data_IF_053485389246
#
_entry.id   IF_053485389246
#
_cell.length_a   1.000
_cell.length_b   1.000
_cell.length_c   1.000
_cell.angle_alpha   90.00
_cell.angle_beta   90.00
_cell.angle_gamma   90.00
#
_symmetry.space_group_name_H-M   'P 1'
#
loop_
_entity.id
_entity.type
_entity.pdbx_description
1 polymer ?
#
# COMPACT_ATOMS: atom_id res chain seq x y z
N UNK A 1 6.88 9.13 -4.75
CA UNK A 1 7.28 9.27 -6.24
C UNK A 1 6.85 8.52 -7.63
N UNK A 2 6.84 7.38 -7.61
CA UNK A 2 6.03 6.57 -8.90
C UNK A 2 4.85 7.06 -9.20
N UNK A 3 3.74 7.14 -8.21
CA UNK A 3 2.35 7.21 -8.29
C UNK A 3 2.42 8.92 -8.61
N UNK A 4 2.98 9.47 -8.14
CA UNK A 4 2.93 11.13 -8.84
C UNK A 4 3.40 10.86 -9.92
N UNK A 5 4.17 10.70 -10.56
CA UNK A 5 4.84 10.32 -11.72
C UNK A 5 3.62 9.91 -12.72
N UNK A 6 3.07 8.45 -12.53
CA UNK A 6 2.23 7.79 -13.53
C UNK A 6 1.24 8.77 -13.17
N UNK A 7 0.19 9.67 -11.81
CA UNK A 7 -0.74 9.93 -11.93
C UNK A 7 -0.78 11.27 -13.06
N UNK A 8 0.63 12.33 -13.02
CA UNK A 8 1.00 13.10 -14.54
C UNK A 8 0.62 12.46 -15.33
N UNK A 9 1.18 11.51 -15.99
CA UNK A 9 1.84 10.73 -17.31
C UNK A 9 0.61 10.36 -17.67
N UNK A 10 -0.35 9.27 -17.32
CA UNK A 10 -1.42 9.14 -17.66
C UNK A 10 -3.16 9.73 -17.24
N UNK A 11 -2.62 10.85 -16.87
CA UNK A 11 -4.07 12.15 -17.04
C UNK A 11 -4.26 12.41 -18.07
N UNK A 12 -5.23 12.22 -18.51
CA UNK A 12 -6.08 12.54 -19.74
C UNK A 12 -6.64 14.12 -19.85
N UNK A 13 -6.68 14.57 -19.04
CA UNK A 13 -6.87 16.09 -18.45
C UNK A 13 -6.01 16.80 -18.66
N UNK A 14 -5.66 17.26 -19.91
CA UNK A 14 -4.79 18.48 -20.03
C UNK A 14 -4.62 19.12 -19.08
N UNK A 15 -5.62 20.42 -18.37
CA UNK A 15 -5.03 21.08 -17.61
C UNK A 15 -4.94 20.68 -16.11
N UNK A 16 -5.80 19.49 -15.80
CA UNK A 16 -5.03 18.50 -14.70
C UNK A 16 -4.11 18.11 -14.56
N UNK A 17 -3.56 17.67 -15.77
CA UNK A 17 -2.36 17.46 -15.80
C UNK A 17 -1.18 18.05 -15.62
N UNK A 18 -1.34 20.19 -16.24
CA UNK A 18 -0.42 20.68 -16.01
C UNK A 18 -0.28 21.39 -14.62
N UNK A 19 -1.50 21.26 -13.92
CA UNK A 19 -1.19 21.52 -12.04
C UNK A 19 -0.54 20.60 -11.59
N UNK A 20 -0.73 18.94 -12.02
CA UNK A 20 0.12 17.79 -11.28
C UNK A 20 1.45 18.22 -11.30
N UNK A 21 2.03 18.56 -12.57
CA UNK A 21 4.00 18.74 -12.91
C UNK A 21 4.30 19.38 -12.17
N UNK A 22 3.81 20.47 -11.89
CA UNK A 22 5.29 21.06 -11.01
C UNK A 22 5.17 20.86 -9.37
N UNK A 23 4.34 20.46 -8.75
CA UNK A 23 4.30 19.80 -7.36
C UNK A 23 5.22 18.35 -7.40
N UNK A 24 4.96 17.86 -8.87
CA UNK A 24 5.44 16.58 -8.93
C UNK A 24 7.14 16.64 -9.22
N UNK A 25 7.74 17.44 -10.00
CA UNK A 25 8.66 18.24 -10.43
C UNK A 25 9.46 18.28 -9.42
N UNK A 26 9.20 19.57 -8.90
CA UNK A 26 10.00 20.70 -8.05
C UNK A 26 9.35 19.88 -6.66
N UNK A 27 8.76 19.63 -5.83
CA UNK A 27 8.68 18.74 -4.74
C UNK A 27 8.82 17.54 -4.17
N UNK A 28 7.82 17.20 -5.17
CA UNK A 28 7.78 15.59 -4.69
C UNK A 28 8.76 14.37 -5.28
N UNK A 29 9.46 14.79 -6.52
CA UNK A 29 11.04 13.72 -7.12
C UNK A 29 12.12 14.51 -5.95
N UNK A 30 12.45 15.76 -5.63
CA UNK A 30 13.34 15.68 -5.04
C UNK A 30 13.66 15.26 -3.48
N UNK A 31 12.25 15.29 -2.77
CA UNK A 31 11.83 15.08 -1.48
C UNK A 31 12.14 14.02 -1.56
N UNK A 32 11.88 12.78 -2.36
CA UNK A 32 12.37 11.26 -2.40
C UNK A 32 13.33 10.83 -2.54
N UNK A 33 14.05 11.42 -3.99
CA UNK A 33 15.20 10.88 -4.14
C UNK A 33 16.57 11.62 -3.22
N UNK A 34 16.67 12.78 -2.49
CA UNK A 34 16.98 13.39 -1.43
C UNK A 34 17.44 12.19 -0.17
N UNK A 35 16.17 11.77 -0.23
CA UNK A 35 16.19 10.87 1.08
C UNK A 35 16.81 9.26 0.55
N UNK A 36 16.35 8.93 -0.14
CA UNK A 36 16.92 7.70 -0.82
C UNK A 36 18.40 7.74 -1.27
N UNK A 37 18.72 8.56 -1.62
CA UNK A 37 20.07 9.00 -1.78
C UNK A 37 21.15 9.51 -0.57
N UNK A 38 20.30 9.70 0.74
CA UNK A 38 21.27 9.47 1.73
C UNK A 38 21.19 8.23 2.23
N UNK A 39 19.80 7.58 2.51
CA UNK A 39 20.10 6.36 2.34
C UNK A 39 20.97 5.42 2.08
N UNK A 40 21.10 5.38 0.55
CA UNK A 40 22.40 4.73 0.16
C UNK A 40 23.50 5.55 0.46
N UNK A 41 23.90 6.11 0.87
CA UNK A 41 24.98 7.18 1.20
C UNK A 41 25.48 6.12 2.49
N UNK A 42 24.37 6.26 3.50
CA UNK A 42 24.53 5.39 4.65
C UNK A 42 25.13 4.43 4.80
N UNK A 43 24.47 3.73 3.80
CA UNK A 43 24.43 2.04 3.90
C UNK A 43 25.50 1.84 3.13
N UNK A 44 26.14 2.44 2.09
CA UNK A 44 27.24 2.29 1.27
C UNK A 44 27.16 1.22 -0.03
N UNK A 45 25.78 2.04 0.04
CA UNK A 45 25.14 1.89 -1.92
C UNK A 45 23.96 1.02 -1.81
N UNK A 46 23.31 1.04 -0.89
CA UNK A 46 21.82 0.01 -0.43
C UNK A 46 21.71 0.56 -0.08
N UNK A 47 20.05 0.35 -0.15
CA UNK A 47 18.70 1.32 0.32
C UNK A 47 18.31 1.03 1.75
N UNK A 48 18.80 -0.21 2.21
CA UNK A 48 18.01 -0.52 3.53
C UNK A 48 19.26 -1.10 4.48
N UNK A 49 20.01 -2.25 4.09
CA UNK A 49 21.00 -2.93 4.64
C UNK A 49 22.25 -2.09 4.28
N UNK A 50 23.57 -2.03 5.19
CA UNK A 50 25.06 -1.64 4.91
C UNK A 50 24.98 -3.05 4.37
N UNK A 51 25.80 -2.50 3.13
CA UNK A 51 26.69 -3.81 2.41
C UNK A 51 25.43 -5.29 1.48
N UNK A 52 24.39 -4.77 2.18
CA UNK A 52 23.71 -6.33 1.88
C UNK A 52 22.14 -5.87 1.47
N UNK A 53 22.18 -6.65 -0.14
CA UNK A 53 21.15 -6.19 -1.00
C UNK A 53 19.77 -7.09 -0.68
N UNK A 54 19.16 -5.84 -0.76
CA UNK A 54 17.53 -6.36 -0.13
C UNK A 54 16.46 -6.06 -1.07
N UNK A 55 15.21 -6.56 -0.99
CA UNK A 55 14.32 -6.32 -1.99
C UNK A 55 14.22 -4.83 -2.55
N UNK A 56 14.55 -3.91 -1.44
CA UNK A 56 14.23 -2.18 -2.44
C UNK A 56 14.82 -1.57 -2.97
N UNK A 57 16.20 -2.60 -3.32
CA UNK A 57 17.10 -2.49 -4.11
C UNK A 57 16.85 -2.65 -5.72
N UNK A 58 16.68 -3.72 -5.69
CA UNK A 58 15.62 -4.92 -7.23
C UNK A 58 14.89 -3.73 -7.36
N UNK A 59 13.99 -2.85 -6.74
CA UNK A 59 12.51 -2.77 -6.33
C UNK A 59 12.67 -1.17 -7.21
N UNK A 60 13.75 -0.30 -6.43
CA UNK A 60 14.29 0.67 -7.05
C UNK A 60 15.23 0.96 -8.17
N UNK A 61 16.09 -0.13 -8.58
CA UNK A 61 16.55 0.10 -9.76
C UNK A 61 15.30 -0.48 -11.10
N UNK A 62 14.36 -1.34 -10.59
CA UNK A 62 13.30 -1.35 -12.10
C UNK A 62 12.91 0.05 -11.70
N UNK A 63 12.55 0.85 -10.75
CA UNK A 63 11.46 1.30 -10.72
C UNK A 63 12.20 2.95 -11.16
N UNK A 64 13.38 3.43 -11.20
CA UNK A 64 13.75 4.76 -11.57
C UNK A 64 13.99 4.86 -13.03
N UNK A 65 14.27 3.29 -13.49
CA UNK A 65 14.54 3.65 -15.29
C UNK A 65 12.88 4.09 -15.72
N UNK A 66 12.24 3.31 -14.80
CA UNK A 66 10.58 3.47 -15.63
C UNK A 66 10.06 4.89 -15.19
N UNK A 67 10.51 5.68 -14.24
CA UNK A 67 10.19 6.92 -13.57
C UNK A 67 10.93 8.08 -14.81
N UNK A 68 12.33 7.89 -15.51
CA UNK A 68 13.55 8.53 -16.15
C UNK A 68 12.44 8.52 -17.65
N UNK A 69 12.22 7.18 -18.00
CA UNK A 69 11.83 7.30 -19.36
C UNK A 69 10.20 7.78 -19.73
N UNK A 70 9.24 7.73 -18.02
CA UNK A 70 8.03 8.97 -18.01
C UNK A 70 8.43 9.93 -18.57
N UNK A 71 9.11 10.41 -18.05
CA UNK A 71 9.94 12.29 -17.34
C UNK A 71 10.62 12.48 -18.37
N UNK A 72 11.30 11.58 -19.59
CA UNK A 72 11.85 11.79 -20.34
C UNK A 72 13.56 13.11 -19.90
N UNK A 73 13.95 12.23 -18.66
CA UNK A 73 14.34 13.52 -18.26
C UNK A 73 15.70 12.45 -17.06
N UNK A 74 16.83 12.81 -17.09
CA UNK A 74 17.99 12.25 -16.79
C UNK A 74 17.95 12.67 -14.83
N UNK A 75 17.64 12.18 -14.12
CA UNK A 75 17.83 12.28 -12.56
C UNK A 75 19.16 12.02 -11.98
N UNK A 76 19.88 11.28 -12.49
CA UNK A 76 21.32 10.62 -12.25
C UNK A 76 22.28 11.57 -11.51
N UNK A 77 22.47 12.29 -12.06
CA UNK A 77 23.20 13.65 -11.17
C UNK A 77 23.28 14.29 -10.15
N UNK A 78 22.01 14.30 -9.96
CA UNK A 78 21.20 14.55 -8.31
C UNK A 78 21.69 13.42 -7.41
N UNK A 79 21.68 12.14 -7.37
CA UNK A 79 21.63 11.60 -6.41
C UNK A 79 22.87 10.38 -7.00
N UNK A 80 23.80 10.84 -6.67
CA UNK A 80 25.54 10.06 -7.00
C UNK A 80 25.67 9.00 -6.21
N UNK A 81 24.94 8.84 -5.01
CA UNK A 81 24.92 8.11 -3.84
C UNK A 81 24.44 6.78 -4.23
N UNK A 82 22.95 7.01 -4.31
CA UNK A 82 21.78 6.33 -4.83
C UNK A 82 22.08 5.41 -6.17
N UNK A 83 22.76 6.06 -7.45
CA UNK A 83 23.54 5.16 -8.63
C UNK A 83 24.32 4.39 -8.17
N UNK A 84 24.75 3.90 -7.02
CA UNK A 84 25.23 2.93 -6.22
C UNK A 84 24.83 1.36 -6.60
N UNK A 85 23.22 2.16 -5.99
CA UNK A 85 22.03 0.57 -6.05
C UNK A 85 22.09 -0.17 -7.29
N UNK A 86 21.54 0.90 -8.29
CA UNK A 86 21.44 -0.17 -9.56
C UNK A 86 22.80 -0.87 -10.22
N UNK A 87 23.98 -0.11 -9.87
CA UNK A 87 25.49 -0.91 -9.78
C UNK A 87 25.42 -2.09 -9.48
N UNK A 88 24.96 -1.95 -7.89
CA UNK A 88 25.53 -3.30 -7.21
C UNK A 88 24.43 -4.32 -7.85
N UNK A 89 22.91 -4.06 -7.73
CA UNK A 89 21.79 -4.79 -8.72
C UNK A 89 22.09 -5.54 -9.89
N UNK A 90 22.91 -4.58 -11.18
CA UNK A 90 22.90 -5.25 -12.34
C UNK A 90 24.98 -5.86 -12.26
N UNK A 91 25.63 -6.15 -10.91
CA UNK A 91 26.52 -7.08 -11.14
C UNK A 91 25.93 -8.74 -10.96
N UNK A 92 24.45 -8.61 -10.64
CA UNK A 92 24.19 -10.19 -10.08
C UNK A 92 23.88 -10.54 -12.20
N UNK A 93 24.70 -11.41 -12.75
CA UNK A 93 24.23 -11.72 -13.92
C UNK A 93 23.20 -12.45 -14.82
N UNK A 94 22.53 -12.54 -13.92
CA UNK A 94 20.95 -12.76 -14.22
C UNK A 94 20.13 -11.57 -14.25
N UNK A 95 20.58 -10.61 -13.51
CA UNK A 95 19.61 -9.32 -13.32
C UNK A 95 19.97 -8.72 -14.74
N UNK A 96 21.36 -8.52 -14.85
CA UNK A 96 21.87 -7.79 -15.88
C UNK A 96 21.29 -8.19 -16.96
N UNK A 97 21.68 -9.73 -17.83
CA UNK A 97 21.03 -10.42 -18.65
C UNK A 97 19.38 -10.03 -19.07
N UNK A 98 18.54 -9.83 -17.95
CA UNK A 98 17.28 -9.06 -18.29
C UNK A 98 16.85 -7.83 -18.13
N UNK A 99 17.73 -6.51 -18.17
CA UNK A 99 18.03 -5.49 -17.78
C UNK A 99 18.10 -5.17 -19.48
N UNK A 100 19.22 -5.78 -19.97
CA UNK A 100 19.85 -5.97 -21.30
C UNK A 100 19.25 -6.27 -22.49
N UNK A 101 18.23 -7.19 -22.20
CA UNK A 101 16.94 -7.44 -22.65
C UNK A 101 15.54 -7.38 -22.74
N UNK A 102 15.41 -6.47 -21.96
CA UNK A 102 13.83 -6.44 -21.72
C UNK A 102 13.71 -5.34 -22.68
N UNK A 103 12.14 -5.10 -22.50
CA UNK A 103 11.43 -4.32 -23.53
C UNK A 103 12.00 -2.78 -23.16
N UNK A 104 12.07 -1.74 -23.43
CA UNK A 104 12.50 -0.58 -23.70
C UNK A 104 11.45 0.73 -23.37
N UNK A 105 9.98 0.16 -23.87
CA UNK A 105 8.94 0.89 -24.04
C UNK A 105 7.90 0.18 -22.78
N UNK A 106 7.34 1.22 -22.42
CA UNK A 106 6.60 0.59 -21.05
C UNK A 106 5.22 0.35 -21.29
N UNK A 107 4.99 0.47 -22.50
CA UNK A 107 3.90 0.11 -23.17
C UNK A 107 3.80 -1.31 -23.45
N UNK A 108 4.44 -2.61 -23.27
CA UNK A 108 4.74 -3.49 -23.22
C UNK A 108 4.98 -4.61 -22.32
N UNK A 109 4.52 -4.52 -21.38
CA UNK A 109 4.75 -4.80 -20.06
C UNK A 109 3.51 -5.74 -19.62
N UNK A 110 2.21 -5.66 -20.51
CA UNK A 110 1.33 -6.79 -19.69
C UNK A 110 1.73 -8.07 -20.19
N UNK A 111 2.58 -8.98 -20.49
CA UNK A 111 2.40 -10.13 -21.04
C UNK A 111 3.66 -11.07 -19.92
N UNK A 112 4.37 -10.47 -18.95
CA UNK A 112 5.34 -11.75 -18.40
C UNK A 112 5.13 -11.22 -16.98
N UNK A 113 4.64 -12.04 -16.08
CA UNK A 113 4.98 -12.69 -14.70
C UNK A 113 4.41 -14.39 -14.87
N UNK A 114 5.53 -15.49 -15.08
CA UNK A 114 5.53 -17.01 -14.65
C UNK A 114 6.96 -16.89 -13.73
N UNK A 115 6.87 -17.38 -12.33
CA UNK A 115 7.87 -17.34 -11.58
C UNK A 115 7.47 -18.90 -10.79
N UNK A 116 8.76 -19.57 -10.94
CA UNK A 116 9.02 -20.32 -9.47
C UNK A 116 9.47 -20.35 -8.29
N UNK A 117 9.03 -21.01 -7.52
CA UNK A 117 9.44 -20.09 -6.08
C UNK A 117 10.64 -21.32 -5.45
N UNK A 118 11.87 -20.72 -5.10
CA UNK A 118 12.52 -21.54 -3.79
C UNK A 118 12.72 -20.32 -2.69
N UNK A 119 12.89 -21.04 -1.92
CA UNK A 119 12.60 -20.56 -0.29
C UNK A 119 14.10 -19.54 0.16
N UNK A 120 13.90 -18.66 0.99
CA UNK A 120 14.63 -18.59 2.56
C UNK A 120 13.90 -18.91 3.82
N UNK A 121 14.43 -19.23 4.57
CA UNK A 121 14.58 -19.35 5.89
C UNK A 121 14.33 -18.02 6.84
N UNK A 122 13.64 -17.86 7.60
CA UNK A 122 13.28 -16.79 8.75
C UNK A 122 14.28 -17.42 10.03
N UNK A 123 14.72 -15.55 11.01
CA UNK A 123 15.14 -15.66 11.94
C UNK A 123 14.54 -15.21 12.93
N UNK A 124 14.92 -15.75 14.52
CA UNK A 124 14.08 -15.37 15.64
C UNK A 124 13.95 -14.20 16.51
N UNK A 125 12.60 -14.32 16.89
CA UNK A 125 12.92 -13.01 18.30
C UNK A 125 12.74 -11.67 18.35
N UNK A 126 11.92 -10.96 19.25
CA UNK A 126 11.07 -11.26 20.23
C UNK A 126 10.42 -9.70 20.18
N UNK A 127 9.12 -9.44 20.87
CA UNK A 127 8.37 -8.65 21.30
C UNK A 127 7.43 -7.36 20.71
N UNK A 128 6.07 -7.75 20.78
CA UNK A 128 5.16 -6.86 19.80
C UNK A 128 5.90 -4.65 20.66
N UNK A 129 5.79 -4.18 19.42
CA UNK A 129 6.46 -3.18 19.81
C UNK A 129 5.53 -1.57 19.98
N UNK A 130 5.55 -0.66 21.19
CA UNK A 130 4.88 -0.05 21.36
C UNK A 130 4.43 1.09 20.50
N UNK A 131 2.90 1.46 19.68
CA UNK A 131 2.42 2.55 19.13
C UNK A 131 2.73 4.06 19.53
N UNK A 132 3.05 4.79 19.80
CA UNK A 132 2.88 6.26 19.64
C UNK A 132 2.73 7.07 18.49
N UNK A 133 1.32 7.87 18.70
CA UNK A 133 1.22 8.49 17.88
C UNK A 133 2.00 10.18 18.17
N UNK A 134 2.81 10.29 17.50
CA UNK A 134 3.80 11.61 17.49
C UNK A 134 3.95 12.45 16.23
N UNK A 135 3.29 13.84 16.61
CA UNK A 135 3.51 15.14 15.62
C UNK A 135 4.45 15.50 15.58
N UNK A 136 4.75 14.78 14.23
CA UNK A 136 6.85 14.33 13.48
C UNK A 136 6.43 15.12 12.33
N UNK A 137 5.66 16.45 12.19
CA UNK A 137 6.31 17.75 10.95
C UNK A 137 4.81 17.29 9.91
N UNK A 138 5.12 18.04 8.53
CA UNK A 138 4.02 18.30 7.85
C UNK A 138 4.43 17.42 6.41
N UNK A 139 5.57 15.98 6.99
CA UNK A 139 6.11 15.55 5.72
C UNK A 139 6.04 13.97 5.70
N UNK A 140 6.03 13.43 6.91
CA UNK A 140 5.15 11.98 6.78
C UNK A 140 4.21 11.61 6.85
N UNK A 141 3.24 10.22 5.90
CA UNK A 141 1.79 10.53 6.08
C UNK A 141 1.68 9.29 6.95
N UNK A 142 0.64 9.74 7.89
CA UNK A 142 -0.10 9.09 9.15
C UNK A 142 -0.80 7.97 8.72
N UNK A 143 -0.76 6.59 8.98
CA UNK A 143 -0.22 6.75 10.30
C UNK A 143 1.25 5.77 10.54
N UNK A 144 1.60 6.57 11.90
CA UNK A 144 3.21 5.84 11.87
C UNK A 144 3.47 5.02 13.15
N UNK A 145 4.37 4.20 13.08
CA UNK A 145 4.62 3.41 14.18
C UNK A 145 6.17 3.00 14.61
N UNK A 146 6.64 3.31 15.59
CA UNK A 146 7.68 2.78 15.90
C UNK A 146 8.04 1.48 16.30
N UNK A 147 9.06 0.65 15.94
CA UNK A 147 9.76 -0.49 16.22
C UNK A 147 10.90 -0.47 16.60
N UNK A 148 11.03 -0.90 17.85
CA UNK A 148 12.38 -0.43 18.30
C UNK A 148 13.12 0.58 18.50
N UNK A 149 12.24 1.91 19.01
CA UNK A 149 12.56 3.22 18.32
C UNK A 149 12.51 3.33 17.12
N UNK A 150 12.42 2.68 16.11
CA UNK A 150 12.75 3.17 14.35
C UNK A 150 11.45 3.45 14.19
N UNK A 151 11.17 4.46 13.78
CA UNK A 151 9.81 5.43 12.85
C UNK A 151 9.56 5.01 11.59
N UNK A 152 8.28 3.93 11.44
CA UNK A 152 7.80 3.26 10.29
C UNK A 152 6.77 4.32 9.65
N UNK A 153 5.99 4.45 8.58
CA UNK A 153 4.70 4.80 7.92
C UNK A 153 4.20 4.05 6.75
N UNK A 154 3.14 3.87 6.40
CA UNK A 154 2.61 2.95 5.64
C UNK A 154 1.80 1.75 6.24
N UNK A 155 0.43 2.17 6.35
CA UNK A 155 -1.07 1.37 6.76
C UNK A 155 -0.61 -0.07 6.00
N UNK A 156 -0.57 -0.61 5.13
CA UNK A 156 -0.63 -1.90 4.84
C UNK A 156 0.51 -2.56 5.18
N UNK A 157 1.90 -1.83 5.14
CA UNK A 157 3.09 -2.63 5.81
C UNK A 157 2.68 -2.83 7.09
N UNK A 158 2.75 -1.88 8.33
CA UNK A 158 2.49 -1.85 9.29
C UNK A 158 1.55 -2.79 9.82
N UNK A 159 -0.17 -3.10 8.81
CA UNK A 159 -0.71 -3.60 9.21
C UNK A 159 -0.51 -5.46 8.90
N UNK A 160 0.57 -5.66 7.99
CA UNK A 160 0.85 -6.95 7.46
C UNK A 160 2.23 -7.22 8.43
N UNK A 161 2.58 -6.40 9.61
CA UNK A 161 3.84 -6.36 10.16
C UNK A 161 3.25 -6.72 11.18
N UNK A 162 2.40 -6.60 11.73
CA UNK A 162 1.34 -6.25 12.46
C UNK A 162 0.49 -7.86 12.86
N UNK A 163 0.33 -8.29 11.41
CA UNK A 163 -0.04 -9.84 10.99
C UNK A 163 0.75 -10.80 11.46
N UNK A 164 1.84 -10.65 11.04
CA UNK A 164 2.98 -11.61 11.13
C UNK A 164 4.01 -11.63 13.20
N UNK A 165 3.35 -10.24 13.51
CA UNK A 165 3.57 -10.69 15.14
C UNK A 165 2.64 -11.31 15.80
N UNK A 166 1.53 -10.98 15.43
CA UNK A 166 0.27 -11.84 16.23
C UNK A 166 0.29 -13.26 16.43
N UNK A 167 1.30 -13.56 17.02
CA UNK A 167 1.54 -14.79 16.90
C UNK A 167 -0.05 -16.45 17.34
N UNK A 168 -0.38 -15.34 18.23
CA UNK A 168 -1.63 -16.02 19.50
C UNK A 168 -2.73 -16.06 18.25
N UNK A 169 -2.43 -15.45 16.64
CA UNK A 169 -4.41 -15.49 16.03
C UNK A 169 -3.89 -16.20 14.48
N UNK A 170 -2.91 -16.06 14.49
CA UNK A 170 -1.87 -16.49 12.95
C UNK A 170 -2.86 -15.91 11.95
N UNK A 171 -2.65 -14.82 11.62
CA UNK A 171 -2.87 -13.48 11.14
C UNK A 171 -2.85 -13.72 9.49
N UNK A 172 -2.04 -14.44 9.17
CA UNK A 172 -0.68 -14.64 7.78
C UNK A 172 -1.68 -15.72 7.00
N UNK A 173 -1.25 -15.76 6.06
CA UNK A 173 -1.29 -17.39 5.18
C UNK A 173 -0.56 -18.57 5.52
N UNK A 174 -0.53 -19.85 5.17
CA UNK A 174 0.12 -21.24 5.65
C UNK A 174 1.73 -21.03 4.65
N UNK A 175 1.63 -20.34 4.09
CA UNK A 175 2.91 -20.56 2.72
C UNK A 175 3.05 -19.43 2.11
N UNK A 176 4.11 -19.25 1.69
CA UNK A 176 4.35 -17.27 0.89
C UNK A 176 3.38 -17.34 -0.65
N UNK A 177 2.58 -18.34 -1.28
CA UNK A 177 1.91 -18.43 -2.07
C UNK A 177 0.49 -18.17 -1.53
N UNK A 178 0.10 -18.69 -0.46
CA UNK A 178 -1.12 -17.66 0.31
C UNK A 178 -1.18 -16.35 0.64
N UNK A 179 0.18 -15.96 1.55
CA UNK A 179 0.21 -14.67 2.18
C UNK A 179 0.76 -13.76 0.64
N UNK A 180 0.69 -14.54 -0.82
CA UNK A 180 1.43 -13.51 -1.67
C UNK A 180 -0.38 -13.07 -2.33
N UNK A 181 -1.50 -14.22 -2.03
CA UNK A 181 -2.79 -13.82 -2.57
C UNK A 181 -3.33 -13.10 -1.50
N UNK A 182 -3.53 -12.95 -0.11
CA UNK A 182 -3.62 -12.04 0.98
C UNK A 182 -3.34 -10.92 0.72
N UNK A 183 -1.66 -10.75 0.21
CA UNK A 183 -1.60 -9.18 -0.08
C UNK A 183 -1.72 -8.51 -1.52
N UNK A 184 -2.06 -9.25 -2.84
CA UNK A 184 -2.96 -9.40 -3.94
C UNK A 184 -4.66 -8.85 -3.87
N UNK A 185 -5.22 -9.03 -2.74
CA UNK A 185 -6.67 -9.07 -2.13
C UNK A 185 -6.63 -7.43 -1.43
N UNK A 186 -5.53 -7.13 -0.68
CA UNK A 186 -5.39 -5.78 -0.07
C UNK A 186 -4.94 -5.05 -1.12
N UNK A 187 -4.09 -5.21 -1.78
CA UNK A 187 -3.43 -4.25 -2.86
C UNK A 187 -4.57 -3.41 -3.91
N UNK A 188 -5.10 -4.63 -4.46
CA UNK A 188 -6.56 -4.38 -5.31
C UNK A 188 -7.74 -3.47 -4.67
N UNK A 189 -8.11 -4.05 -3.72
CA UNK A 189 -9.12 -3.21 -2.78
C UNK A 189 -8.32 -1.64 -2.18
N UNK A 190 -7.34 -1.34 -1.84
CA UNK A 190 -6.56 -0.35 -1.71
C UNK A 190 -6.30 0.42 -2.89
N UNK A 191 -6.22 0.02 -4.12
CA UNK A 191 -5.91 1.19 -5.44
C UNK A 191 -7.75 1.51 -5.45
N UNK A 192 -8.85 0.66 -5.43
CA UNK A 192 -10.18 0.95 -5.58
C UNK A 192 -10.49 1.87 -4.18
N UNK A 193 -9.67 2.17 -2.96
CA UNK A 193 -9.96 3.03 -2.21
C UNK A 193 -9.38 4.44 -2.32
N UNK A 194 -7.84 4.23 -3.29
CA UNK A 194 -7.65 5.22 -3.68
C UNK A 194 -8.04 6.74 -4.66
N UNK A 195 -8.65 5.22 -5.65
CA UNK A 195 -9.48 6.14 -6.63
C UNK A 195 -11.24 6.81 -5.70
N UNK A 196 -11.42 5.95 -4.77
CA UNK A 196 -13.00 6.42 -4.14
C UNK A 196 -12.17 7.96 -3.41
N UNK A 197 -11.29 8.11 -2.47
CA UNK A 197 -10.77 9.13 -1.90
C UNK A 197 -10.48 10.07 -3.09
N UNK A 198 -9.72 10.06 -4.15
CA UNK A 198 -9.24 11.09 -5.18
C UNK A 198 -10.79 11.75 -5.54
N UNK A 199 -11.89 10.97 -5.97
CA UNK A 199 -12.82 11.43 -6.24
C UNK A 199 -13.49 12.20 -4.89
N UNK A 200 -13.71 11.83 -3.75
CA UNK A 200 -14.12 12.43 -2.98
C UNK A 200 -13.72 13.58 -2.53
N UNK A 201 -12.64 13.79 -2.50
CA UNK A 201 -11.69 14.81 -1.84
C UNK A 201 -11.27 16.43 -3.31
N UNK A 202 -12.36 15.66 -4.72
CA UNK A 202 -11.88 16.75 -5.59
C UNK A 202 -12.59 18.14 -5.45
N UNK A 203 -12.44 19.28 -5.55
CA UNK A 203 -12.49 20.67 -4.81
C UNK A 203 -13.16 21.26 -6.18
N UNK A 204 -13.01 20.62 -7.43
CA UNK A 204 -14.54 21.04 -7.83
C UNK A 204 -15.62 20.08 -7.93
N UNK A 205 -16.85 20.43 -8.05
CA UNK A 205 -17.81 20.04 -7.32
C UNK A 205 -18.77 19.59 -8.93
N UNK A 206 -18.32 19.62 -9.65
CA UNK A 206 -18.84 19.57 -11.16
C UNK A 206 -18.19 18.75 -11.49
N UNK A 207 -16.59 18.98 -11.77
CA UNK A 207 -16.04 17.50 -12.23
C UNK A 207 -16.19 16.26 -11.17
N UNK A 208 -16.37 16.54 -10.11
CA UNK A 208 -16.62 15.66 -9.09
C UNK A 208 -17.78 14.89 -9.48
N UNK A 209 -18.81 15.58 -9.61
CA UNK A 209 -20.31 14.94 -10.06
C UNK A 209 -20.35 13.95 -11.73
N UNK A 210 -19.74 14.82 -12.89
CA UNK A 210 -19.22 14.12 -13.75
C UNK A 210 -18.70 12.53 -13.52
N UNK A 211 -17.69 12.61 -12.58
CA UNK A 211 -17.37 10.97 -12.03
C UNK A 211 -18.30 10.44 -11.18
N UNK A 212 -19.68 10.46 -11.03
CA UNK A 212 -20.50 9.74 -10.01
C UNK A 212 -20.55 8.59 -10.35
N UNK A 213 -20.84 8.42 -11.82
CA UNK A 213 -21.41 7.03 -12.69
C UNK A 213 -20.04 6.27 -12.86
N UNK A 214 -19.07 6.99 -13.00
CA UNK A 214 -17.61 6.28 -12.91
C UNK A 214 -17.12 5.46 -11.74
N UNK A 215 -17.58 6.25 -10.40
CA UNK A 215 -17.23 5.51 -9.05
C UNK A 215 -17.67 5.06 -8.46
N UNK A 216 -18.98 5.54 -8.08
CA UNK A 216 -20.47 4.88 -7.86
C UNK A 216 -21.48 3.56 -8.47
N UNK A 217 -21.20 4.20 -10.30
CA UNK A 217 -22.12 3.09 -10.53
C UNK A 217 -21.44 1.92 -11.38
N UNK A 218 -19.54 2.35 -11.36
CA UNK A 218 -19.11 1.10 -12.10
C UNK A 218 -17.94 0.87 -11.31
N UNK A 219 -17.36 1.66 -10.86
CA UNK A 219 -15.95 1.29 -10.16
C UNK A 219 -16.20 0.42 -8.90
N UNK A 220 -16.81 0.98 -7.69
CA UNK A 220 -17.43 0.36 -6.54
C UNK A 220 -18.17 -0.57 -6.46
N UNK A 221 -19.16 -0.87 -7.20
CA UNK A 221 -19.94 -1.75 -7.49
C UNK A 221 -19.51 -3.55 -8.00
N UNK A 222 -18.51 -3.04 -8.66
CA UNK A 222 -17.43 -4.30 -9.56
C UNK A 222 -16.52 -4.67 -8.59
N UNK A 223 -15.52 -4.03 -7.98
CA UNK A 223 -14.66 -4.17 -6.56
C UNK A 223 -15.61 -4.85 -5.81
N UNK A 224 -16.41 -4.21 -5.14
CA UNK A 224 -17.38 -4.99 -4.27
C UNK A 224 -17.85 -6.08 -4.39
N UNK A 225 -18.56 -6.35 -5.64
CA UNK A 225 -18.81 -7.54 -6.01
C UNK A 225 -17.82 -8.83 -5.57
N UNK A 226 -16.70 -8.44 -6.28
CA UNK A 226 -15.80 -9.59 -6.47
C UNK A 226 -15.44 -10.20 -4.78
N UNK A 227 -15.02 -8.76 -3.49
CA UNK A 227 -15.07 -9.55 -2.22
C UNK A 227 -16.07 -9.62 -1.54
N UNK A 228 -17.12 -9.73 -1.98
CA UNK A 228 -18.79 -10.28 -1.67
C UNK A 228 -18.30 -11.91 -2.19
N UNK A 229 -17.92 -11.98 -3.06
CA UNK A 229 -17.81 -13.42 -3.29
C UNK A 229 -16.89 -14.48 -2.71
N UNK A 230 -15.76 -13.27 -2.26
CA UNK A 230 -14.86 -13.99 -2.00
C UNK A 230 -15.44 -14.24 -0.10
N UNK A 231 -15.83 -13.14 0.14
CA UNK A 231 -16.58 -13.70 1.93
C UNK A 231 -17.45 -14.31 1.83
N UNK A 232 -18.28 -15.08 0.75
CA UNK A 232 -19.19 -15.44 0.52
C UNK A 232 -18.73 -16.99 0.31
N UNK A 233 -17.92 -16.93 -0.45
CA UNK A 233 -16.54 -18.36 -0.21
C UNK A 233 -16.00 -18.75 1.48
N UNK A 234 -15.66 -17.68 1.83
CA UNK A 234 -15.28 -17.97 2.63
C UNK A 234 -15.84 -17.64 4.62
N UNK A 235 -17.40 -17.85 4.22
CA UNK A 235 -18.26 -17.30 5.62
C UNK A 235 -18.15 -16.18 6.29
N UNK A 236 -17.70 -14.76 5.08
CA UNK A 236 -17.29 -13.73 5.97
C UNK A 236 -16.26 -13.63 6.09
N UNK A 237 -15.49 -14.20 5.57
CA UNK A 237 -13.80 -13.74 5.31
C UNK A 237 -13.55 -14.08 3.77
N UNK A 238 -12.56 -13.19 3.63
CA UNK A 238 -11.76 -12.94 2.22
C UNK A 238 -11.19 -14.14 2.24
N UNK A 239 -10.30 -14.94 2.85
CA UNK A 239 -9.41 -15.96 1.87
C UNK A 239 -9.66 -17.24 2.83
N UNK A 240 -9.60 -17.37 3.95
CA UNK A 240 -10.10 -18.76 5.13
C UNK A 240 -11.19 -18.58 5.51
N UNK A 241 -12.04 -20.00 5.98
CA UNK A 241 -13.53 -20.17 6.26
C UNK A 241 -13.24 -19.90 8.20
N UNK A 242 -12.11 -20.85 8.59
CA UNK A 242 -11.39 -20.83 9.64
C UNK A 242 -11.25 -19.68 10.53
N UNK A 243 -10.38 -18.63 10.36
CA UNK A 243 -9.93 -17.77 11.08
C UNK A 243 -9.83 -16.49 9.77
N UNK A 244 -9.65 -14.98 10.47
CA UNK A 244 -9.29 -14.28 9.96
C UNK A 244 -7.83 -14.12 9.16
N UNK A 245 -7.51 -13.30 8.22
CA UNK A 245 -5.99 -13.21 8.29
C UNK A 245 -6.18 -11.65 8.30
N UNK A 246 -5.03 -10.48 8.20
CA UNK A 246 -4.72 -9.33 8.38
C UNK A 246 -5.25 -8.65 7.37
N UNK A 247 -6.11 -9.40 6.17
CA UNK A 247 -6.49 -8.28 4.92
C UNK A 247 -7.60 -8.43 5.97
N UNK A 248 -8.46 -9.26 6.75
CA UNK A 248 -10.27 -9.20 7.07
C UNK A 248 -9.68 -7.77 8.12
N UNK A 249 -8.97 -7.60 8.95
CA UNK A 249 -9.15 -6.87 9.47
C UNK A 249 -8.69 -5.29 8.80
N UNK A 250 -8.17 -5.37 7.81
CA UNK A 250 -7.53 -4.18 7.29
C UNK A 250 -9.00 -3.92 6.26
N UNK A 251 -10.30 -4.90 5.85
CA UNK A 251 -11.12 -4.28 4.80
C UNK A 251 -11.65 -3.98 5.69
N UNK A 252 -12.12 -4.53 6.82
CA UNK A 252 -13.65 -3.98 8.08
C UNK A 252 -12.67 -2.49 8.31
N UNK A 253 -12.01 -2.37 8.55
CA UNK A 253 -11.28 -0.67 9.10
C UNK A 253 -11.24 0.29 7.98
N UNK A 254 -11.45 -0.21 6.67
CA UNK A 254 -11.05 0.76 5.50
C UNK A 254 -13.10 0.71 5.26
N UNK A 255 -13.94 -0.61 5.33
CA UNK A 255 -14.98 0.07 4.96
C UNK A 255 -15.77 0.42 6.27
N UNK A 256 -15.38 0.55 7.78
CA UNK A 256 -16.06 1.40 8.13
C UNK A 256 -15.68 2.84 8.26
N UNK A 257 -14.37 3.21 7.69
CA UNK A 257 -14.04 4.49 7.38
C UNK A 257 -14.65 5.22 6.14
N UNK A 258 -15.18 4.26 4.84
CA UNK A 258 -16.28 4.42 4.15
C UNK A 258 -17.31 4.92 4.35
N UNK A 259 -17.91 4.32 5.17
CA UNK A 259 -19.73 4.78 6.05
C UNK A 259 -19.35 5.90 6.51
N UNK A 260 -18.71 6.58 6.44
CA UNK A 260 -18.63 8.08 7.22
C UNK A 260 -19.34 9.04 6.85
N UNK A 261 -19.74 9.79 6.99
CA UNK A 261 -20.36 11.16 6.77
C UNK A 261 -19.90 11.71 5.18
N UNK A 262 -18.74 12.12 5.49
CA UNK A 262 -17.22 12.44 4.66
C UNK A 262 -17.14 11.51 3.05
N UNK A 263 -17.66 10.41 3.52
CA UNK A 263 -17.76 9.13 2.28
C UNK A 263 -18.41 8.72 1.57
N UNK A 264 -19.00 7.41 1.83
CA UNK A 264 -19.96 7.01 0.73
C UNK A 264 -21.37 6.88 1.46
N UNK A 265 -21.42 7.54 2.73
CA UNK A 265 -22.78 7.40 3.25
C UNK A 265 -22.85 6.25 3.70
N UNK A 266 -23.90 6.16 4.87
CA UNK A 266 -24.61 5.15 5.35
C UNK A 266 -25.65 4.57 3.73
N UNK A 267 -25.37 3.06 4.02
CA UNK A 267 -25.91 2.03 2.78
C UNK A 267 -25.35 1.52 1.50
N UNK A 268 -24.06 2.06 1.56
CA UNK A 268 -23.23 1.40 0.08
C UNK A 268 -22.85 0.08 0.02
N UNK A 269 -23.25 -0.55 1.78
CA UNK A 269 -22.79 -1.81 1.74
C UNK A 269 -24.29 -2.83 1.92
N UNK A 270 -25.67 -2.65 1.64
CA UNK A 270 -26.59 -3.18 1.81
C UNK A 270 -27.01 -4.11 0.87
N UNK A 271 -26.25 -3.82 -0.36
CA UNK A 271 -26.27 -5.72 -1.17
C UNK A 271 -25.10 -6.67 -1.11
N UNK A 272 -24.13 -6.19 -0.11
CA UNK A 272 -23.07 -6.93 -0.27
C UNK A 272 -23.33 -7.80 1.75
N UNK A 273 -24.12 -8.63 1.86
CA UNK A 273 -24.36 -9.35 3.15
C UNK A 273 -23.31 -10.05 3.85
N UNK A 274 -22.37 -10.49 2.99
CA UNK A 274 -21.21 -11.15 3.31
C UNK A 274 -19.82 -10.10 3.49
N UNK A 275 -19.58 -9.52 2.87
CA UNK A 275 -18.96 -7.87 3.69
C UNK A 275 -19.49 -7.03 5.02
N UNK A 276 -20.94 -6.94 5.15
CA UNK A 276 -21.46 -7.18 6.65
C UNK A 276 -20.72 -7.74 7.42
N UNK A 277 -21.03 -8.79 7.16
CA UNK A 277 -21.01 -10.35 7.93
C UNK A 277 -19.42 -10.63 8.40
N UNK A 278 -18.24 -10.03 7.24
CA UNK A 278 -17.08 -9.96 7.33
C UNK A 278 -16.22 -8.55 8.69
N UNK A 279 -17.50 -7.97 8.49
CA UNK A 279 -17.35 -6.52 9.89
C UNK A 279 -17.71 -7.28 10.78
N UNK A 280 -18.89 -7.80 11.07
CA UNK A 280 -19.36 -7.70 12.09
C UNK A 280 -18.57 -9.09 12.66
N UNK A 281 -18.15 -9.77 12.04
CA UNK A 281 -16.78 -11.42 12.36
C UNK A 281 -15.46 -10.27 13.29
N UNK A 282 -15.46 -9.53 12.46
CA UNK A 282 -14.21 -8.33 13.12
C UNK A 282 -14.18 -8.01 14.15
N UNK A 283 -15.26 -7.36 14.34
CA UNK A 283 -15.39 -6.37 15.47
C UNK A 283 -16.07 -7.76 16.61
N UNK A 284 -16.32 -8.50 16.42
CA UNK A 284 -17.17 -9.78 17.10
C UNK A 284 -16.13 -10.32 17.98
N UNK A 285 -14.87 -10.15 17.68
CA UNK A 285 -13.37 -10.42 18.40
C UNK A 285 -13.11 -9.76 19.59
N UNK A 286 -13.24 -10.48 20.84
CA UNK A 286 -13.25 -10.24 22.04
C UNK A 286 -11.94 -8.76 22.00
N UNK A 287 -10.78 -8.92 21.66
CA UNK A 287 -9.72 -7.35 21.67
C UNK A 287 -10.24 -6.38 20.85
N UNK A 288 -11.27 -6.75 19.73
CA UNK A 288 -11.55 -6.13 18.65
C UNK A 288 -12.77 -5.02 19.66
N UNK A 289 -13.72 -5.34 19.87
CA UNK A 289 -14.93 -5.14 20.76
C UNK A 289 -14.56 -4.05 21.85
N UNK A 290 -13.31 -4.98 22.62
CA UNK A 290 -12.88 -4.08 23.84
C UNK A 290 -12.05 -2.84 23.80
N UNK A 291 -11.84 -3.09 22.54
CA UNK A 291 -10.86 -1.86 21.83
C UNK A 291 -12.23 -0.69 21.16
N UNK A 292 -12.71 -1.38 20.67
CA UNK A 292 -14.01 -0.20 19.46
C UNK A 292 -14.85 0.39 20.97
N UNK A 293 -15.03 -0.20 22.32
CA UNK A 293 -15.45 0.10 23.33
C UNK A 293 -15.07 1.26 24.11
N UNK A 294 -14.00 1.25 24.20
CA UNK A 294 -13.01 1.98 24.88
C UNK A 294 -11.70 3.19 24.10
N UNK A 295 -11.89 2.62 23.17
CA UNK A 295 -11.41 4.24 22.05
C UNK A 295 -11.52 5.47 22.01
N UNK A 296 -10.80 6.51 21.95
CA UNK A 296 -11.04 8.01 22.49
C UNK A 296 -12.21 8.47 21.32
N UNK A 297 -12.94 8.95 21.61
CA UNK A 297 -14.28 9.27 21.26
C UNK A 297 -14.19 10.82 20.54
N UNK A 298 -12.84 11.01 20.08
CA UNK A 298 -12.19 12.87 19.58
C UNK A 298 -12.63 12.28 18.31
N UNK A 299 -13.41 13.46 17.55
CA UNK A 299 -14.25 13.52 15.95
C UNK A 299 -13.13 13.61 14.65
N UNK A 300 -11.82 12.74 14.95
CA UNK A 300 -10.96 12.60 14.04
C UNK A 300 -10.77 11.01 13.23
N UNK A 301 -11.39 10.75 12.05
CA UNK A 301 -12.08 9.72 11.43
C UNK A 301 -11.10 8.67 11.20
N UNK A 302 -10.12 8.54 12.04
CA UNK A 302 -9.13 7.57 12.12
C UNK A 302 -9.42 6.46 13.15
N UNK A 303 -10.19 6.08 13.66
CA UNK A 303 -10.81 5.43 14.56
C UNK A 303 -11.15 3.93 14.10
N UNK A 304 -11.00 3.24 12.18
CA UNK A 304 -11.57 2.37 11.92
C UNK A 304 -10.43 1.62 11.70
N UNK A 305 -9.25 2.17 12.24
CA UNK A 305 -7.89 1.17 12.44
C UNK A 305 -7.75 -0.02 12.87
N UNK A 306 -8.19 -1.35 12.91
CA UNK A 306 -8.31 -2.70 14.44
C UNK A 306 -6.79 -2.86 14.76
N UNK A 307 -5.61 -2.43 14.22
CA UNK A 307 -4.45 -2.82 14.52
C UNK A 307 -3.71 -2.45 15.60
N UNK A 308 -4.08 -0.78 16.10
CA UNK A 308 -3.25 -0.08 17.02
C UNK A 308 -3.11 -0.95 18.53
N UNK A 309 -3.52 -2.14 18.85
CA UNK A 309 -3.75 -2.82 19.96
C UNK A 309 -3.79 -4.49 20.08
N UNK A 310 -3.49 -5.27 18.82
CA UNK A 310 -3.16 -6.52 19.22
C UNK A 310 -2.42 -7.46 19.24
N UNK A 311 -1.77 -6.45 20.53
CA UNK A 311 -0.65 -6.87 21.43
C UNK A 311 -1.32 -8.01 22.31
#
# INVERSE_FOLDING_TARGET
MRQAVTGWYYEKDSLVRKKKYNPMLIDTIPFYLSKLNKMAKENEGFLVKRKEMTWADIYFTAVFDYIQELLKTDLSARIPHLMEVPKHVLMIPKMRRWWDSRPRSHLKYENFIHFNPTRPEYLPNNSVPSLTLSDHGPRFKLPIMYVNGTQHYSTRDMCRYLGRKCRTSNLMGDNDIENMVIDMWVDNFNDMRLKVNEWNYMENIEERKEMDYEILGVLLPTHLSIYEEMAKKHDGYLFRKDRPTWADFFFAGVLDYLKGPYHLHAHYLDKYPYLQKLIEKIHGLPRVRDWVANRPTNNWDWQYMYFYKLG
#
